data_IF_138045635547
#
_entry.id   IF_138045635547
#
_cell.length_a   1.000
_cell.length_b   1.000
_cell.length_c   1.000
_cell.angle_alpha   90.00
_cell.angle_beta   90.00
_cell.angle_gamma   90.00
#
_symmetry.space_group_name_H-M   'P 1'
#
loop_
_entity.id
_entity.type
_entity.pdbx_description
1 polymer ?
#
# COMPACT_ATOMS: atom_id res chain seq x y z
N UNK A 1 38.11 -8.91 48.63
CA UNK A 1 36.66 -9.38 48.56
C UNK A 1 36.22 -9.52 47.15
N UNK A 2 35.72 -10.40 46.07
CA UNK A 2 35.20 -10.41 45.10
C UNK A 2 33.64 -10.29 45.28
N UNK A 3 33.54 -8.96 44.85
CA UNK A 3 31.57 -9.19 45.26
C UNK A 3 31.44 -10.20 44.06
N UNK A 4 30.19 -10.38 44.71
CA UNK A 4 28.95 -11.51 43.99
C UNK A 4 28.55 -10.75 42.58
N UNK A 5 28.37 -11.09 41.24
CA UNK A 5 28.16 -10.47 39.95
C UNK A 5 26.59 -9.86 40.79
N UNK A 6 26.02 -8.92 40.17
CA UNK A 6 24.46 -8.18 40.24
C UNK A 6 23.69 -8.95 38.72
N UNK A 7 22.83 -9.13 38.97
CA UNK A 7 21.86 -9.65 37.98
C UNK A 7 22.04 -8.75 36.95
N UNK A 8 21.54 -9.22 35.87
CA UNK A 8 21.36 -8.13 34.41
C UNK A 8 19.95 -7.14 34.81
N UNK A 9 19.86 -6.33 34.60
CA UNK A 9 18.59 -5.43 34.69
C UNK A 9 17.60 -6.11 33.47
N UNK A 10 16.21 -5.62 34.01
CA UNK A 10 15.39 -6.13 32.71
C UNK A 10 15.08 -5.63 31.91
N UNK A 11 14.69 -5.78 30.76
CA UNK A 11 14.56 -4.80 29.71
C UNK A 11 13.36 -3.80 30.29
N UNK A 12 13.28 -2.91 29.78
CA UNK A 12 12.19 -1.87 29.81
C UNK A 12 11.24 -2.01 28.74
N UNK A 13 9.81 -2.59 29.21
CA UNK A 13 8.72 -2.56 28.66
C UNK A 13 8.24 -1.74 27.55
N UNK A 14 8.73 -0.25 27.92
CA UNK A 14 7.61 0.71 26.97
C UNK A 14 9.32 0.84 25.58
N UNK A 15 10.39 1.00 26.50
CA UNK A 15 11.24 0.95 24.88
C UNK A 15 11.05 -0.38 24.53
N UNK A 16 11.12 -1.30 24.70
CA UNK A 16 10.13 -2.59 23.93
C UNK A 16 9.53 -2.90 22.77
N UNK A 17 8.90 -2.16 23.62
CA UNK A 17 7.38 -1.81 22.49
C UNK A 17 7.53 -1.09 21.69
N UNK A 18 8.29 0.51 22.09
CA UNK A 18 8.51 1.01 21.10
C UNK A 18 9.26 0.99 19.74
N UNK A 19 10.46 0.14 20.13
CA UNK A 19 11.36 -0.41 19.10
C UNK A 19 10.54 -1.17 18.17
N UNK A 20 9.93 -2.39 18.51
CA UNK A 20 8.60 -3.25 17.89
C UNK A 20 7.82 -2.50 17.20
N UNK A 21 7.14 -1.26 17.65
CA UNK A 21 6.26 -0.58 17.05
C UNK A 21 6.89 0.14 15.74
N UNK A 22 7.77 0.51 15.36
CA UNK A 22 8.65 1.40 14.54
C UNK A 22 9.13 0.26 13.75
N UNK A 23 9.65 -0.69 13.99
CA UNK A 23 9.99 -2.07 13.31
C UNK A 23 8.88 -2.28 11.95
N UNK A 24 7.83 -2.68 13.10
CA UNK A 24 6.46 -2.81 12.18
C UNK A 24 5.99 -2.19 11.22
N UNK A 25 6.18 -0.29 11.58
CA UNK A 25 5.86 0.19 10.55
C UNK A 25 6.54 0.45 9.89
N UNK A 26 8.24 0.31 9.71
CA UNK A 26 9.12 0.00 8.82
C UNK A 26 8.63 -1.10 7.81
N UNK A 27 8.40 -2.38 7.94
CA UNK A 27 8.33 -3.24 7.46
C UNK A 27 6.67 -3.27 6.77
N UNK A 28 5.66 -2.36 6.88
CA UNK A 28 4.62 -2.24 6.43
C UNK A 28 4.57 -1.36 5.81
N UNK A 29 6.00 -0.10 5.50
CA UNK A 29 6.33 0.67 4.75
C UNK A 29 6.74 0.19 3.50
N UNK A 30 7.74 -0.44 3.39
CA UNK A 30 8.47 -1.67 2.78
C UNK A 30 7.56 -2.05 2.18
N UNK A 31 6.68 -2.98 2.77
CA UNK A 31 6.07 -3.77 2.18
C UNK A 31 4.77 -3.01 0.71
N UNK A 32 4.67 -1.76 1.74
CA UNK A 32 3.67 -0.86 0.79
C UNK A 32 4.51 -0.80 -0.45
N UNK A 33 5.85 -0.08 -0.19
CA UNK A 33 6.83 0.64 -1.59
C UNK A 33 6.96 -0.61 -2.13
N UNK A 34 7.05 -2.13 -2.15
CA UNK A 34 7.18 -3.09 -2.69
C UNK A 34 5.71 -3.35 -3.56
N UNK A 35 4.94 -3.18 -3.59
CA UNK A 35 3.41 -3.70 -4.03
C UNK A 35 3.06 -2.29 -4.54
N UNK A 36 3.60 -0.99 -4.83
CA UNK A 36 3.50 0.11 -5.16
C UNK A 36 3.65 -0.04 -6.32
N UNK A 37 3.89 -0.72 -7.15
CA UNK A 37 4.41 -0.83 -8.43
C UNK A 37 3.78 -0.20 -9.60
N UNK A 38 4.79 0.65 -10.28
CA UNK A 38 4.00 1.31 -11.71
C UNK A 38 3.62 0.64 -12.36
N UNK A 39 2.45 0.37 -13.02
CA UNK A 39 2.20 -0.46 -14.62
C UNK A 39 2.15 0.68 -16.39
N UNK A 40 2.85 0.24 -16.76
CA UNK A 40 2.43 0.81 -17.93
C UNK A 40 1.78 -0.33 -19.27
N UNK A 41 0.52 -0.33 -19.89
CA UNK A 41 -0.34 -1.23 -20.69
C UNK A 41 -0.49 0.11 -21.60
N UNK A 42 -0.88 -1.05 -23.17
CA UNK A 42 -0.82 -0.24 -24.39
C UNK A 42 -2.14 0.60 -24.20
N UNK A 43 -3.44 0.19 -23.00
CA UNK A 43 -4.37 0.89 -22.70
C UNK A 43 -4.27 2.30 -22.28
N UNK A 44 -3.34 2.42 -20.80
CA UNK A 44 -3.06 3.14 -19.83
C UNK A 44 -2.01 2.89 -18.86
N UNK A 45 -1.65 3.71 -18.16
CA UNK A 45 -0.85 3.55 -16.92
C UNK A 45 -1.50 3.74 -15.77
N UNK A 46 -0.82 2.90 -14.96
CA UNK A 46 -1.16 3.27 -13.28
C UNK A 46 0.20 3.87 -12.48
N UNK A 47 0.59 4.71 -12.17
CA UNK A 47 1.45 4.92 -11.37
C UNK A 47 1.29 5.64 -9.95
N UNK A 48 2.10 4.88 -9.18
CA UNK A 48 2.42 5.56 -7.58
C UNK A 48 3.33 6.92 -7.48
N UNK A 49 2.69 7.66 -6.37
CA UNK A 49 3.90 8.67 -6.21
C UNK A 49 3.43 9.01 -4.54
N UNK A 50 4.32 9.36 -4.15
CA UNK A 50 4.27 9.91 -2.33
C UNK A 50 4.27 11.29 -2.74
N UNK A 51 3.49 11.31 -2.20
CA UNK A 51 2.77 12.72 -2.26
C UNK A 51 2.71 13.89 -0.42
N UNK A 52 3.38 12.92 0.58
CA UNK A 52 4.15 13.18 1.47
C UNK A 52 4.00 12.75 2.38
N UNK A 53 3.79 12.76 3.95
CA UNK A 53 4.35 11.58 4.97
C UNK A 53 2.45 12.31 5.90
N UNK A 54 2.16 11.56 6.93
CA UNK A 54 1.36 11.62 7.96
C UNK A 54 2.25 12.12 8.64
N UNK A 55 1.30 12.83 10.00
CA UNK A 55 2.13 13.85 11.30
C UNK A 55 3.42 12.61 11.99
N UNK A 56 3.08 11.34 11.88
CA UNK A 56 4.13 10.31 12.75
C UNK A 56 5.20 10.09 11.81
N UNK A 57 5.36 10.52 10.56
CA UNK A 57 6.03 10.20 9.56
C UNK A 57 5.87 9.17 8.66
N UNK A 58 4.76 8.35 8.38
CA UNK A 58 4.39 7.60 7.70
C UNK A 58 4.01 8.03 6.26
N UNK A 59 4.99 7.65 5.00
CA UNK A 59 4.83 8.12 3.23
C UNK A 59 3.35 7.96 3.22
N UNK A 60 2.69 9.11 2.85
CA UNK A 60 1.46 9.12 1.89
C UNK A 60 1.43 8.84 0.31
N UNK A 61 0.86 7.64 -0.26
CA UNK A 61 1.15 7.64 -1.64
C UNK A 61 -0.34 8.24 -2.68
N UNK A 62 0.14 8.42 -3.21
CA UNK A 62 -1.24 8.89 -4.47
C UNK A 62 -1.36 8.05 -5.87
N UNK A 63 -2.18 7.11 -6.05
CA UNK A 63 -2.38 6.49 -7.18
C UNK A 63 -2.68 7.11 -8.35
N UNK A 64 -2.53 7.16 -9.46
CA UNK A 64 -2.57 7.85 -10.61
C UNK A 64 -2.89 7.02 -12.06
N UNK A 65 -4.15 6.78 -12.33
CA UNK A 65 -4.85 6.01 -13.47
C UNK A 65 -5.04 7.15 -14.99
N UNK A 66 -4.08 7.00 -15.65
CA UNK A 66 -4.19 7.63 -17.23
C UNK A 66 -3.88 7.07 -18.23
N UNK A 67 -5.24 6.91 -19.05
CA UNK A 67 -5.70 6.38 -20.33
C UNK A 67 -4.21 6.87 -21.11
N UNK A 68 -3.92 5.77 -22.01
CA UNK A 68 -3.06 5.73 -23.10
C UNK A 68 -3.69 7.07 -24.21
N UNK A 69 -2.22 7.67 -24.43
CA UNK A 69 -2.59 8.87 -25.66
C UNK A 69 -3.59 8.84 -26.75
N UNK A 70 -3.57 7.56 -27.57
CA UNK A 70 -4.45 7.17 -28.40
C UNK A 70 -6.05 7.07 -27.42
N UNK A 71 -6.34 6.26 -26.57
CA UNK A 71 -7.66 5.99 -26.16
C UNK A 71 -8.12 7.55 -25.39
N UNK A 72 -7.21 8.16 -24.68
CA UNK A 72 -7.57 9.87 -24.42
C UNK A 72 -7.90 10.35 -25.39
N UNK A 73 -7.64 10.27 -26.67
CA UNK A 73 -8.03 11.03 -27.85
C UNK A 73 -9.41 10.48 -28.44
N UNK A 74 -9.42 9.02 -28.04
CA UNK A 74 -11.24 8.73 -28.77
C UNK A 74 -12.38 8.71 -27.77
N UNK A 75 -11.45 8.64 -26.10
CA UNK A 75 -12.49 9.63 -25.06
C UNK A 75 -13.01 11.12 -25.08
N UNK A 76 -11.65 11.80 -25.68
CA UNK A 76 -11.76 13.20 -26.33
C UNK A 76 -13.48 13.26 -26.99
N UNK A 77 -12.89 12.63 -28.11
CA UNK A 77 -14.13 12.39 -29.19
C UNK A 77 -15.56 12.40 -29.14
N UNK A 78 -14.87 11.20 -28.37
CA UNK A 78 -16.63 10.68 -27.93
C UNK A 78 -17.59 11.88 -27.03
N UNK A 79 -16.67 12.57 -26.14
CA UNK A 79 -17.44 13.32 -25.34
C UNK A 79 -17.55 15.03 -26.29
N UNK A 80 -16.87 14.86 -26.96
CA UNK A 80 -17.14 15.97 -28.30
C UNK A 80 -18.54 15.98 -28.69
N UNK A 81 -18.66 14.17 -29.41
CA UNK A 81 -19.77 13.83 -30.50
C UNK A 81 -21.27 13.90 -29.48
N UNK A 82 -21.13 13.36 -28.26
CA UNK A 82 -21.88 13.60 -27.05
C UNK A 82 -22.54 14.94 -27.41
N UNK A 83 -21.76 16.02 -27.09
CA UNK A 83 -21.86 17.13 -26.52
C UNK A 83 -22.68 18.30 -28.01
N UNK A 84 -21.53 17.65 -29.41
CA UNK A 84 -22.78 17.67 -30.89
C UNK A 84 -24.09 17.30 -30.49
N UNK A 85 -24.22 16.23 -30.24
CA UNK A 85 -25.53 15.94 -30.11
C UNK A 85 -26.74 16.45 -29.75
N UNK A 86 -26.00 16.65 -27.81
CA UNK A 86 -26.56 17.51 -27.08
C UNK A 86 -27.06 18.75 -27.92
N UNK A 87 -26.31 19.41 -28.42
CA UNK A 87 -26.40 20.96 -29.39
C UNK A 87 -27.28 20.65 -30.35
N UNK A 88 -27.53 19.41 -30.70
CA UNK A 88 -28.25 19.63 -32.34
C UNK A 88 -29.88 19.72 -31.52
N UNK A 89 -29.89 18.52 -30.02
CA UNK A 89 -31.03 18.47 -29.22
C UNK A 89 -31.55 19.57 -29.05
N UNK A 90 -30.91 20.64 -28.54
CA UNK A 90 -30.98 21.67 -28.28
C UNK A 90 -31.45 22.70 -29.25
N UNK A 91 -30.93 22.77 -30.27
CA UNK A 91 -31.10 23.51 -31.24
C UNK A 91 -32.85 23.25 -31.88
N UNK A 92 -32.90 21.96 -31.92
CA UNK A 92 -34.30 21.57 -32.56
C UNK A 92 -35.08 21.30 -31.66
N UNK A 93 -34.95 21.45 -30.15
CA UNK A 93 -35.80 21.30 -29.35
C UNK A 93 -36.14 22.80 -29.48
N UNK A 94 -35.37 24.34 -29.23
CA UNK A 94 -35.65 25.42 -29.53
C UNK A 94 -36.24 25.86 -31.10
N UNK A 95 -36.27 25.17 -32.16
CA UNK A 95 -36.99 25.29 -33.48
C UNK A 95 -38.39 24.86 -33.00
N UNK A 96 -38.75 23.82 -32.32
CA UNK A 96 -40.35 23.50 -32.11
C UNK A 96 -40.79 24.09 -30.73
N UNK A 97 -40.10 24.67 -29.82
CA UNK A 97 -40.67 25.42 -29.09
C UNK A 97 -41.14 26.88 -29.74
N UNK A 98 -40.14 27.62 -30.58
CA UNK A 98 -40.37 28.45 -31.51
C UNK A 98 -41.73 28.69 -32.42
N UNK A 99 -41.83 27.35 -33.22
CA UNK A 99 -42.88 26.74 -33.72
C UNK A 99 -44.45 26.64 -33.18
N UNK A 100 -44.34 26.03 -31.97
CA UNK A 100 -45.40 26.17 -31.06
C UNK A 100 -45.74 27.35 -30.72
N UNK A 101 -45.39 28.21 -30.44
CA UNK A 101 -45.05 29.86 -30.31
C UNK A 101 -45.54 30.54 -31.42
N UNK A 102 -45.32 30.40 -32.47
CA UNK A 102 -45.77 30.97 -33.50
C UNK A 102 -47.45 30.73 -34.01
N UNK A 103 -48.20 31.75 -34.30
CA UNK A 103 -49.40 31.39 -34.54
C UNK A 103 -49.85 30.65 -35.98
N UNK A 104 -50.11 29.50 -36.02
CA UNK A 104 -50.11 28.52 -37.58
C UNK A 104 -50.96 29.43 -38.84
N UNK A 105 -49.77 29.64 -39.50
CA UNK A 105 -50.19 30.36 -40.95
C UNK A 105 -50.34 29.53 -42.03
N UNK A 106 -51.00 28.83 -42.31
CA UNK A 106 -51.31 27.80 -43.62
C UNK A 106 -50.44 28.44 -44.73
N UNK A 107 -50.19 29.54 -45.25
CA UNK A 107 -49.13 30.07 -46.43
C UNK A 107 -47.79 29.98 -46.33
N UNK A 108 -47.44 28.00 -46.36
CA UNK A 108 -46.04 27.75 -46.43
C UNK A 108 -45.40 27.62 -47.74
N UNK A 109 -44.78 29.12 -48.25
CA UNK A 109 -44.85 29.85 -49.47
C UNK A 109 -43.50 29.01 -50.09
N UNK A 110 -42.57 28.16 -49.76
CA UNK A 110 -41.03 27.88 -50.27
C UNK A 110 -41.60 26.56 -50.55
N UNK A 111 -42.07 25.88 -50.32
CA UNK A 111 -42.32 24.10 -50.78
C UNK A 111 -43.10 24.49 -51.30
N UNK A 112 -44.28 25.40 -51.48
CA UNK A 112 -45.63 25.49 -52.92
C UNK A 112 -44.53 25.75 -53.65
N UNK A 113 -43.88 26.99 -53.88
CA UNK A 113 -43.57 27.62 -54.85
C UNK A 113 -42.45 27.30 -55.80
N UNK A 114 -41.91 26.50 -55.05
CA UNK A 114 -40.68 25.22 -55.72
C UNK A 114 -41.64 24.12 -56.57
N UNK A 115 -42.28 23.20 -55.93
CA UNK A 115 -43.86 22.61 -56.58
C UNK A 115 -44.15 23.24 -57.70
N UNK A 116 -44.74 24.17 -57.66
CA UNK A 116 -45.61 25.03 -58.59
C UNK A 116 -44.38 25.35 -59.77
N UNK A 117 -43.30 25.48 -59.60
CA UNK A 117 -42.36 26.01 -60.68
C UNK A 117 -42.29 24.62 -61.73
N UNK A 118 -41.85 23.57 -60.58
CA UNK A 118 -41.62 22.37 -61.35
C UNK A 118 -42.73 21.89 -62.05
N UNK A 119 -43.73 21.82 -61.35
CA UNK A 119 -45.32 21.54 -62.07
C UNK A 119 -45.66 21.94 -63.57
N UNK A 120 -45.34 23.58 -62.98
CA UNK A 120 -45.64 24.29 -64.32
C UNK A 120 -44.95 23.71 -66.08
N UNK A 121 -43.35 23.60 -65.40
CA UNK A 121 -42.17 23.68 -66.11
C UNK A 121 -42.47 22.48 -67.13
N UNK A 122 -43.31 21.41 -66.44
CA UNK A 122 -43.91 19.85 -67.39
C UNK A 122 -45.19 20.35 -67.90
N UNK A 123 -46.41 20.47 -67.21
CA UNK A 123 -47.90 20.43 -67.23
C UNK A 123 -47.87 21.98 -68.75
N UNK A 124 -47.31 23.05 -68.46
CA UNK A 124 -47.87 24.03 -69.29
C UNK A 124 -47.79 23.53 -70.92
N UNK A 125 -46.67 23.25 -71.31
CA UNK A 125 -46.42 22.37 -73.13
C UNK A 125 -47.69 22.21 -73.33
N UNK A 126 -47.57 20.72 -72.54
CA UNK A 126 -49.01 19.58 -72.35
C UNK A 126 -50.22 19.88 -72.48
N UNK A 127 -50.60 21.01 -71.37
CA UNK A 127 -51.94 21.72 -71.33
C UNK A 127 -52.35 22.77 -72.64
N UNK A 128 -51.25 23.68 -73.28
CA UNK A 128 -51.16 24.36 -74.23
C UNK A 128 -51.12 23.28 -75.65
N UNK A 129 -50.95 22.60 -75.98
CA UNK A 129 -51.39 21.12 -76.85
C UNK A 129 -52.95 20.44 -76.53
N UNK A 130 -53.40 20.61 -75.70
CA UNK A 130 -54.78 19.89 -75.38
C UNK A 130 -55.57 21.16 -75.79
N UNK A 131 -55.19 22.45 -74.90
CA UNK A 131 -56.35 23.51 -75.28
C UNK A 131 -56.42 23.90 -76.96
N UNK A 132 -55.36 23.56 -77.77
CA UNK A 132 -55.11 23.51 -79.27
C UNK A 132 -56.02 22.65 -79.85
N UNK A 133 -56.38 21.31 -79.75
CA UNK A 133 -56.46 20.55 -79.79
C UNK A 133 -58.09 20.68 -79.61
N UNK A 134 -58.70 21.14 -78.59
CA UNK A 134 -59.86 21.66 -78.28
C UNK A 134 -60.31 22.43 -79.14
N UNK A 135 -59.70 23.69 -79.37
CA UNK A 135 -60.07 24.69 -80.61
C UNK A 135 -60.22 24.15 -81.83
N UNK A 136 -58.96 23.24 -82.33
CA UNK A 136 -59.25 22.77 -83.14
C UNK A 136 -60.99 21.78 -83.69
N UNK A 137 -61.34 20.76 -82.62
CA UNK A 137 -62.23 20.25 -82.50
C UNK A 137 -63.54 21.10 -82.81
N UNK A 138 -63.23 22.59 -81.92
CA UNK A 138 -64.72 22.84 -81.70
C UNK A 138 -64.75 23.79 -83.16
N UNK A 139 -63.93 24.08 -84.10
CA UNK A 139 -63.94 24.69 -85.26
C UNK A 139 -64.33 23.64 -86.10
N UNK A 140 -64.25 22.33 -86.21
CA UNK A 140 -64.40 21.61 -86.84
C UNK A 140 -65.52 21.21 -86.92
N UNK A 141 -66.16 21.58 -85.93
CA UNK A 141 -68.33 21.13 -85.40
C UNK A 141 -68.65 22.51 -85.88
N UNK A 142 -67.79 23.61 -86.17
CA UNK A 142 -68.93 24.85 -86.70
C UNK A 142 -68.71 25.61 -85.25
N UNK A 143 -68.24 25.31 -84.06
CA UNK A 143 -68.23 26.28 -82.76
C UNK A 143 -66.96 27.25 -83.10
N UNK A 144 -67.64 28.47 -83.51
CA UNK A 144 -66.64 29.84 -83.70
C UNK A 144 -66.15 30.34 -82.70
N UNK A 145 -65.39 31.08 -82.46
CA UNK A 145 -64.69 31.77 -81.29
C UNK A 145 -65.59 32.80 -81.12
N UNK A 146 -65.92 33.17 -79.97
CA UNK A 146 -67.19 34.36 -79.64
C UNK A 146 -68.13 33.86 -79.11
N UNK A 147 -68.62 32.33 -79.56
CA UNK A 147 -70.14 32.04 -79.37
C UNK A 147 -70.24 31.67 -77.77
N UNK A 148 -71.62 31.68 -77.45
CA UNK A 148 -71.68 30.94 -75.79
C UNK A 148 -71.32 29.91 -75.72
N UNK A 149 -71.52 28.71 -77.11
CA UNK A 149 -71.07 27.03 -76.65
C UNK A 149 -69.76 27.38 -76.72
N UNK A 150 -69.00 28.07 -77.61
CA UNK A 150 -67.28 28.07 -77.66
C UNK A 150 -66.76 28.43 -76.40
N UNK A 151 -67.53 29.45 -75.36
CA UNK A 151 -66.56 29.92 -73.89
C UNK A 151 -67.39 28.82 -73.64
N UNK A 152 -68.40 28.45 -73.34
CA UNK A 152 -68.85 27.32 -72.13
C UNK A 152 -67.90 25.93 -72.48
N UNK A 153 -67.71 25.66 -73.30
CA UNK A 153 -66.35 24.52 -73.46
C UNK A 153 -65.07 24.91 -72.94
N UNK A 154 -64.98 26.02 -73.44
CA UNK A 154 -63.40 26.82 -72.77
C UNK A 154 -63.43 26.71 -71.63
N UNK A 155 -64.40 27.18 -70.89
CA UNK A 155 -65.06 27.30 -69.25
C UNK A 155 -64.33 26.15 -68.94
N UNK A 156 -65.24 25.44 -69.25
CA UNK A 156 -65.25 23.69 -68.90
C UNK A 156 -64.16 23.46 -68.80
N UNK A 157 -63.24 23.13 -69.58
CA UNK A 157 -61.92 23.15 -70.09
C UNK A 157 -60.64 23.70 -69.00
N UNK A 158 -61.26 25.19 -68.75
CA UNK A 158 -60.73 25.71 -67.49
C UNK A 158 -60.23 25.36 -66.28
N UNK A 159 -62.12 25.02 -65.82
CA UNK A 159 -61.94 24.56 -64.80
C UNK A 159 -61.29 23.17 -64.11
N UNK A 160 -61.89 22.36 -65.04
CA UNK A 160 -60.55 20.80 -65.05
C UNK A 160 -59.61 20.89 -64.88
N UNK A 161 -58.85 21.53 -65.79
CA UNK A 161 -57.45 21.80 -65.71
C UNK A 161 -56.82 22.58 -64.58
N UNK A 162 -57.87 23.64 -63.97
CA UNK A 162 -57.94 24.11 -62.26
C UNK A 162 -57.43 23.14 -61.11
N UNK A 163 -58.62 22.21 -61.75
CA UNK A 163 -59.08 20.96 -60.75
C UNK A 163 -57.74 20.22 -60.98
N UNK A 164 -57.06 19.82 -61.69
CA UNK A 164 -56.38 18.59 -61.99
C UNK A 164 -54.72 19.21 -61.78
N UNK A 165 -55.05 20.34 -61.77
CA UNK A 165 -53.31 21.38 -60.98
C UNK A 165 -53.45 21.27 -59.49
N UNK A 166 -54.59 21.34 -59.00
CA UNK A 166 -54.68 21.12 -57.76
C UNK A 166 -54.63 20.28 -57.11
N UNK A 167 -55.30 18.92 -57.80
CA UNK A 167 -55.16 17.41 -56.91
C UNK A 167 -53.42 16.69 -57.40
N UNK A 168 -52.90 17.84 -58.33
CA UNK A 168 -51.36 17.56 -58.46
C UNK A 168 -50.69 18.35 -56.85
N UNK A 169 -51.04 19.50 -56.83
CA UNK A 169 -50.52 19.98 -55.77
C UNK A 169 -50.58 19.44 -54.60
N UNK A 170 -51.89 18.80 -54.01
CA UNK A 170 -52.32 18.23 -53.12
C UNK A 170 -51.37 16.88 -52.82
N UNK A 171 -51.30 15.94 -53.73
CA UNK A 171 -50.74 14.79 -54.16
C UNK A 171 -49.13 14.83 -54.15
N UNK A 172 -48.71 16.06 -54.59
CA UNK A 172 -46.90 16.63 -54.25
C UNK A 172 -47.13 17.31 -53.12
N UNK A 173 -47.47 17.80 -52.62
CA UNK A 173 -47.33 17.73 -50.83
C UNK A 173 -47.36 16.92 -50.31
N UNK A 174 -48.14 15.77 -50.42
CA UNK A 174 -47.84 14.55 -49.46
C UNK A 174 -46.59 14.02 -49.66
N UNK A 175 -46.35 14.05 -50.39
CA UNK A 175 -45.01 13.11 -51.03
C UNK A 175 -43.83 13.97 -50.99
N UNK A 176 -43.86 15.39 -50.80
CA UNK A 176 -42.64 16.42 -50.73
C UNK A 176 -42.70 16.17 -48.92
N UNK A 177 -43.64 16.63 -48.29
CA UNK A 177 -43.38 16.02 -47.12
C UNK A 177 -43.04 14.61 -45.96
N UNK A 178 -43.23 13.58 -46.71
CA UNK A 178 -42.74 12.52 -46.36
C UNK A 178 -41.05 12.23 -47.11
N UNK A 179 -40.66 13.09 -48.19
CA UNK A 179 -39.21 13.23 -48.13
C UNK A 179 -38.36 14.04 -47.39
N UNK A 180 -39.27 15.08 -46.78
CA UNK A 180 -38.32 15.95 -46.22
C UNK A 180 -38.63 15.76 -44.44
N UNK A 181 -39.21 14.39 -43.84
CA UNK A 181 -39.44 14.03 -42.86
C UNK A 181 -38.23 13.08 -42.64
N UNK A 182 -37.76 12.22 -44.24
CA UNK A 182 -36.94 11.34 -44.43
C UNK A 182 -35.48 11.42 -43.73
N UNK A 183 -35.65 12.64 -45.03
CA UNK A 183 -34.37 13.55 -44.97
C UNK A 183 -34.03 14.10 -43.50
N UNK A 184 -34.76 14.64 -42.32
CA UNK A 184 -34.83 15.01 -41.55
C UNK A 184 -34.66 13.90 -40.57
N UNK A 185 -34.98 12.34 -40.73
CA UNK A 185 -34.96 11.09 -39.71
C UNK A 185 -33.37 10.41 -40.06
N UNK A 186 -32.83 10.50 -41.01
CA UNK A 186 -32.02 9.95 -41.18
C UNK A 186 -30.37 10.15 -40.79
N UNK A 187 -30.06 11.28 -40.43
CA UNK A 187 -29.03 11.80 -39.79
C UNK A 187 -29.15 11.40 -38.26
N UNK A 188 -30.45 11.10 -37.78
CA UNK A 188 -30.24 11.18 -36.24
C UNK A 188 -30.61 9.81 -36.08
N UNK A 189 -30.83 9.14 -36.77
CA UNK A 189 -30.32 8.06 -37.02
C UNK A 189 -29.12 7.25 -37.35
N UNK A 190 -28.40 7.82 -38.26
CA UNK A 190 -26.81 7.67 -38.17
C UNK A 190 -26.23 7.55 -36.89
N UNK A 191 -26.27 8.92 -36.20
CA UNK A 191 -25.92 9.50 -35.37
C UNK A 191 -26.26 8.76 -33.73
N UNK A 192 -27.48 7.91 -33.66
CA UNK A 192 -27.30 6.92 -32.91
C UNK A 192 -26.85 5.84 -32.75
N UNK A 193 -26.29 5.26 -34.25
CA UNK A 193 -25.65 4.03 -34.34
C UNK A 193 -24.47 4.50 -34.22
N UNK A 194 -23.77 5.97 -34.42
CA UNK A 194 -22.28 6.18 -33.91
C UNK A 194 -21.94 6.58 -31.93
N UNK A 195 -23.30 6.82 -31.44
CA UNK A 195 -22.92 6.72 -30.18
C UNK A 195 -23.21 5.35 -29.72
N UNK A 196 -23.73 4.57 -30.19
CA UNK A 196 -23.77 3.10 -29.79
C UNK A 196 -22.13 2.38 -29.55
N UNK A 197 -21.39 2.68 -30.86
CA UNK A 197 -20.29 1.74 -31.30
C UNK A 197 -18.60 1.98 -30.54
N UNK A 198 -18.64 2.83 -29.27
CA UNK A 198 -17.40 2.70 -28.58
C UNK A 198 -17.36 3.50 -27.43
N UNK A 199 -17.71 2.20 -26.32
CA UNK A 199 -17.54 2.76 -24.94
C UNK A 199 -15.48 2.88 -24.63
N UNK A 200 -15.42 4.19 -24.46
CA UNK A 200 -13.23 3.81 -24.20
C UNK A 200 -13.64 2.58 -22.85
N UNK A 201 -12.99 1.55 -23.24
CA UNK A 201 -12.76 0.50 -22.08
C UNK A 201 -11.58 1.27 -20.92
N UNK A 202 -12.17 1.72 -19.56
CA UNK A 202 -11.16 1.74 -18.49
C UNK A 202 -10.03 0.97 -18.70
N UNK A 203 -8.63 0.88 -18.94
CA UNK A 203 -7.69 0.14 -18.52
C UNK A 203 -7.82 -0.79 -17.44
N UNK A 204 -7.38 -2.17 -17.92
CA UNK A 204 -6.96 -3.23 -16.99
C UNK A 204 -5.64 -3.16 -16.44
N UNK A 205 -5.24 -3.25 -15.47
CA UNK A 205 -4.01 -3.42 -14.64
C UNK A 205 -3.99 -4.76 -14.17
N UNK A 206 -2.55 -5.23 -14.51
CA UNK A 206 -2.28 -6.37 -13.75
C UNK A 206 -2.10 -6.70 -12.22
N UNK A 207 -2.73 -7.56 -11.47
CA UNK A 207 -2.16 -8.39 -10.11
C UNK A 207 -0.42 -7.96 -10.40
N UNK A 208 -0.29 -6.80 -9.24
CA UNK A 208 1.18 -6.70 -8.73
C UNK A 208 1.55 -8.07 -7.51
N UNK A 209 2.68 -9.35 -7.78
CA UNK A 209 2.48 -9.64 -6.97
C UNK A 209 3.14 -9.43 -5.78
N UNK A 210 2.19 -9.71 -4.70
CA UNK A 210 2.27 -9.73 -3.24
C UNK A 210 3.51 -9.64 -2.78
N UNK A 211 4.96 -8.80 -2.13
CA UNK A 211 5.58 -9.47 -1.92
C UNK A 211 5.10 -9.11 -0.06
N UNK A 212 5.25 -10.03 0.47
CA UNK A 212 5.24 -10.38 2.11
C UNK A 212 6.67 -9.98 2.47
N UNK A 213 6.90 -8.77 3.76
CA UNK A 213 8.30 -8.76 4.53
C UNK A 213 7.30 -8.90 5.83
N UNK A 214 8.21 -9.83 6.58
CA UNK A 214 7.96 -10.60 7.64
C UNK A 214 8.50 -9.32 8.65
N UNK A 215 7.19 -9.10 9.50
CA UNK A 215 7.78 -8.31 11.04
C UNK A 215 8.27 -8.93 11.97
N UNK A 216 9.98 -8.76 12.17
CA UNK A 216 10.97 -8.91 13.30
C UNK A 216 9.60 -9.21 14.77
N UNK A 217 10.10 -9.93 15.78
CA UNK A 217 9.74 -10.01 16.74
C UNK A 217 10.37 -9.77 17.76
N UNK A 218 10.81 -8.31 17.50
CA UNK A 218 11.75 -7.84 18.29
C UNK A 218 11.98 -8.02 20.09
N UNK A 219 10.29 -7.60 21.03
CA UNK A 219 10.09 -8.48 21.95
C UNK A 219 10.69 -9.71 22.43
N UNK A 220 10.46 -10.67 21.83
CA UNK A 220 10.53 -11.92 21.85
C UNK A 220 12.02 -12.38 22.04
N UNK A 221 13.06 -11.74 20.95
CA UNK A 221 14.22 -11.69 21.11
C UNK A 221 14.78 -10.81 22.12
N UNK A 222 14.45 -9.60 22.81
CA UNK A 222 15.18 -9.34 23.75
C UNK A 222 14.42 -9.95 25.28
N UNK A 223 13.68 -10.64 25.30
CA UNK A 223 13.06 -11.36 26.10
C UNK A 223 13.74 -12.58 26.29
N UNK A 224 14.37 -12.95 25.21
CA UNK A 224 14.86 -14.36 24.82
C UNK A 224 16.34 -13.94 25.38
N UNK A 225 17.29 -13.01 25.16
CA UNK A 225 18.41 -12.67 25.35
C UNK A 225 18.55 -12.60 26.81
N UNK A 226 17.34 -11.69 27.55
CA UNK A 226 17.72 -11.36 28.94
C UNK A 226 17.10 -12.71 29.91
N UNK A 227 16.76 -13.71 29.31
CA UNK A 227 16.53 -15.12 29.80
C UNK A 227 18.17 -16.10 29.91
N UNK A 228 18.50 -15.68 28.63
CA UNK A 228 19.77 -16.23 28.72
C UNK A 228 20.79 -15.48 29.09
N UNK A 229 21.16 -14.61 29.60
CA UNK A 229 21.92 -13.44 30.32
C UNK A 229 21.46 -13.99 31.75
N UNK A 230 19.84 -13.57 32.26
CA UNK A 230 20.00 -14.30 33.61
C UNK A 230 20.62 -16.04 33.58
N UNK A 231 20.30 -16.98 32.79
CA UNK A 231 20.78 -18.20 33.00
C UNK A 231 22.58 -18.38 33.09
N UNK A 232 23.00 -17.61 32.42
CA UNK A 232 24.43 -17.24 32.32
C UNK A 232 24.54 -16.70 33.57
N UNK A 233 23.92 -15.78 34.27
CA UNK A 233 24.35 -15.29 35.60
C UNK A 233 24.40 -16.24 37.08
N UNK A 234 23.29 -16.75 36.77
CA UNK A 234 22.80 -17.96 37.54
C UNK A 234 23.89 -19.47 37.60
N UNK A 235 24.38 -19.43 36.33
CA UNK A 235 25.27 -20.50 36.32
C UNK A 235 27.12 -19.94 36.69
N UNK A 236 27.01 -19.09 36.74
CA UNK A 236 28.36 -18.12 37.47
C UNK A 236 28.22 -17.85 38.99
N UNK A 237 26.70 -17.28 39.36
CA UNK A 237 26.82 -17.48 40.87
C UNK A 237 26.74 -19.18 41.45
N UNK A 238 25.98 -19.99 40.82
CA UNK A 238 26.39 -21.30 41.17
C UNK A 238 27.78 -22.16 41.27
N UNK A 239 28.69 -21.26 40.02
CA UNK A 239 29.93 -21.96 39.84
C UNK A 239 30.58 -21.20 41.51
N UNK A 240 30.74 -19.89 41.62
CA UNK A 240 31.15 -19.41 42.78
C UNK A 240 30.77 -20.18 44.00
N UNK A 241 29.47 -20.62 43.98
CA UNK A 241 28.58 -21.42 45.17
C UNK A 241 29.76 -22.72 45.24
N UNK A 242 29.99 -23.01 44.29
CA UNK A 242 30.35 -24.90 44.23
C UNK A 242 31.46 -24.40 44.42
N UNK A 243 32.58 -23.71 44.27
CA UNK A 243 33.90 -23.46 44.12
C UNK A 243 34.06 -23.21 45.33
N UNK A 244 32.95 -22.14 46.57
CA UNK A 244 33.27 -21.95 47.93
C UNK A 244 33.11 -22.72 48.49
N UNK A 245 31.92 -23.89 47.88
CA UNK A 245 31.61 -25.09 48.78
C UNK A 245 32.10 -26.27 48.50
N UNK A 246 33.11 -26.17 47.55
CA UNK A 246 34.52 -27.43 47.21
C UNK A 246 35.48 -26.97 48.34
N UNK A 247 35.70 -25.49 48.29
CA UNK A 247 36.44 -24.84 48.61
C UNK A 247 36.46 -25.53 50.44
N UNK A 248 35.34 -25.30 50.95
CA UNK A 248 35.32 -25.34 52.64
C UNK A 248 34.71 -27.07 52.38
N UNK A 249 34.43 -27.45 51.55
CA UNK A 249 34.22 -29.28 51.76
C UNK A 249 35.25 -30.16 51.16
N UNK A 250 35.91 -29.50 50.40
CA UNK A 250 37.80 -30.50 50.64
C UNK A 250 38.46 -30.40 51.72
N UNK A 251 38.06 -30.26 52.55
CA UNK A 251 38.76 -30.40 54.29
C UNK A 251 38.73 -32.34 53.90
N UNK A 252 38.98 -32.88 52.82
CA UNK A 252 38.95 -34.11 53.11
C UNK A 252 40.02 -34.80 52.26
N UNK A 253 40.15 -34.56 51.10
CA UNK A 253 41.15 -35.18 50.18
C UNK A 253 41.81 -34.84 48.70
N UNK A 254 42.77 -34.96 48.78
CA UNK A 254 43.56 -35.05 47.28
C UNK A 254 44.50 -33.80 47.59
N UNK A 255 45.83 -33.81 47.55
CA UNK A 255 46.77 -33.74 46.44
C UNK A 255 47.94 -32.66 46.19
N UNK A 256 46.95 -31.14 47.10
CA UNK A 256 48.18 -29.92 47.03
C UNK A 256 48.58 -29.75 48.34
N UNK A 257 49.72 -29.29 48.99
CA UNK A 257 50.34 -28.81 49.64
C UNK A 257 49.55 -27.68 49.30
N UNK A 258 48.59 -27.64 51.05
CA UNK A 258 47.61 -26.03 51.19
C UNK A 258 48.81 -25.45 52.12
N UNK A 259 49.77 -24.99 51.53
CA UNK A 259 50.85 -23.55 51.46
C UNK A 259 50.07 -22.68 51.84
N UNK A 260 49.63 -21.80 53.34
CA UNK A 260 48.88 -20.72 53.76
C UNK A 260 50.58 -20.08 54.23
N UNK A 261 50.28 -18.87 53.46
CA UNK A 261 51.11 -17.28 54.03
C UNK A 261 51.07 -17.35 55.61
N UNK A 262 51.72 -17.50 56.47
CA UNK A 262 51.63 -17.86 58.07
C UNK A 262 52.23 -16.63 58.77
N UNK A 263 53.37 -15.75 57.66
CA UNK A 263 54.25 -15.11 58.38
C UNK A 263 53.73 -13.83 59.26
N UNK A 264 54.29 -13.87 60.79
CA UNK A 264 53.91 -12.70 61.26
C UNK A 264 53.53 -10.95 60.91
N UNK A 265 54.49 -11.37 59.64
CA UNK A 265 55.12 -9.75 59.09
C UNK A 265 53.37 -9.70 58.10
N UNK A 266 52.61 -10.44 57.92
CA UNK A 266 51.57 -10.32 57.01
C UNK A 266 50.57 -10.10 57.68
N UNK A 267 50.40 -10.28 59.12
CA UNK A 267 48.81 -10.21 60.46
C UNK A 267 48.92 -9.12 61.22
N UNK A 268 48.33 -9.05 61.91
CA UNK A 268 47.81 -7.87 62.91
C UNK A 268 46.64 -8.58 63.55
N UNK A 269 46.35 -7.86 64.75
CA UNK A 269 45.45 -8.31 65.95
C UNK A 269 45.55 -9.53 66.08
N UNK A 270 46.80 -9.92 66.27
CA UNK A 270 47.50 -11.58 66.98
C UNK A 270 47.14 -11.62 68.34
N UNK A 271 46.36 -12.58 68.10
CA UNK A 271 45.99 -12.90 69.78
C UNK A 271 46.27 -14.94 69.84
N UNK A 272 46.24 -15.27 70.81
CA UNK A 272 46.42 -16.38 70.76
C UNK A 272 44.94 -17.13 72.01
N UNK A 273 44.20 -18.02 70.71
CA UNK A 273 43.18 -19.00 71.52
C UNK A 273 43.10 -19.67 71.90
N UNK A 274 44.53 -20.58 71.58
CA UNK A 274 44.40 -22.36 71.66
C UNK A 274 45.67 -22.84 71.68
N UNK A 275 45.72 -24.39 71.54
CA UNK A 275 46.74 -24.53 71.47
C UNK A 275 46.18 -26.23 70.85
N UNK A 276 46.84 -26.82 69.73
CA UNK A 276 47.16 -27.89 69.60
C UNK A 276 47.66 -29.35 69.86
N UNK A 277 46.81 -30.22 69.74
CA UNK A 277 47.34 -31.65 70.64
C UNK A 277 49.18 -31.66 70.54
N UNK A 278 49.34 -31.18 69.31
CA UNK A 278 51.22 -31.10 69.24
C UNK A 278 51.28 -30.12 70.28
N UNK A 279 50.97 -29.42 70.53
CA UNK A 279 51.15 -28.32 71.23
C UNK A 279 51.89 -26.93 70.82
N UNK A 280 51.56 -27.16 69.71
CA UNK A 280 51.39 -25.43 68.93
C UNK A 280 50.59 -24.95 69.26
N UNK A 281 51.14 -23.45 69.40
CA UNK A 281 49.45 -22.29 69.38
C UNK A 281 48.75 -21.69 68.36
N UNK A 282 48.05 -21.71 68.58
CA UNK A 282 46.53 -21.03 67.32
C UNK A 282 46.37 -20.19 68.11
N UNK A 283 46.15 -18.99 66.84
CA UNK A 283 46.04 -17.60 66.98
C UNK A 283 44.87 -17.28 66.15
N UNK A 284 44.18 -16.35 66.85
CA UNK A 284 43.18 -15.62 66.09
C UNK A 284 43.96 -14.35 65.58
N UNK A 285 43.55 -13.96 64.22
CA UNK A 285 44.53 -12.87 63.50
C UNK A 285 43.73 -11.98 62.43
N UNK A 286 44.14 -11.01 61.72
CA UNK A 286 43.41 -10.45 60.65
C UNK A 286 44.85 -10.53 59.88
N UNK A 287 44.68 -10.23 58.75
CA UNK A 287 45.94 -9.94 57.05
C UNK A 287 46.03 -8.64 57.54
N UNK A 288 47.27 -7.88 57.29
CA UNK A 288 47.17 -6.71 57.27
C UNK A 288 46.44 -6.03 55.30
N UNK A 289 46.66 -7.17 54.50
CA UNK A 289 45.52 -6.93 53.22
C UNK A 289 44.36 -6.22 53.65
N UNK A 290 43.94 -6.75 54.53
CA UNK A 290 42.14 -6.41 54.83
C UNK A 290 41.67 -8.31 55.09
N UNK A 291 40.52 -8.02 55.16
CA UNK A 291 39.67 -9.41 55.36
C UNK A 291 38.93 -9.45 56.95
N UNK A 292 38.18 -10.64 57.09
CA UNK A 292 37.57 -10.93 58.72
C UNK A 292 38.67 -11.89 59.10
N UNK A 293 38.52 -11.54 60.75
CA UNK A 293 39.31 -12.48 61.82
C UNK A 293 39.65 -13.83 61.42
N UNK A 294 40.53 -14.67 61.39
CA UNK A 294 40.56 -15.84 60.76
C UNK A 294 41.81 -16.32 62.00
N UNK A 295 41.40 -17.90 62.14
CA UNK A 295 42.15 -18.64 62.95
C UNK A 295 43.03 -19.80 62.39
N UNK A 296 44.39 -19.04 62.76
CA UNK A 296 45.50 -20.61 62.47
C UNK A 296 47.09 -20.56 62.96
N UNK A 297 47.86 -21.04 62.52
CA UNK A 297 49.10 -20.74 63.36
C UNK A 297 49.92 -19.88 62.88
N UNK A 298 51.05 -19.78 63.27
CA UNK A 298 52.10 -18.36 63.54
C UNK A 298 53.60 -19.34 62.87
N UNK A 299 53.52 -18.74 61.51
CA UNK A 299 54.86 -19.13 60.89
C UNK A 299 56.34 -19.43 61.79
N UNK A 300 56.14 -18.55 62.76
CA UNK A 300 57.65 -18.53 63.46
C UNK A 300 57.74 -19.95 64.74
N UNK A 301 56.25 -20.16 65.53
CA UNK A 301 56.08 -21.24 66.14
C UNK A 301 56.14 -22.66 66.00
N UNK A 302 55.38 -22.58 64.19
CA UNK A 302 55.63 -23.71 63.64
C UNK A 302 56.83 -23.84 63.46
N UNK A 303 57.87 -22.78 63.15
CA UNK A 303 59.18 -23.02 62.54
C UNK A 303 60.12 -24.05 63.94
N UNK A 304 59.54 -23.16 65.12
CA UNK A 304 60.52 -23.40 66.23
C UNK A 304 60.43 -25.04 66.41
N UNK A 305 58.83 -25.75 66.27
CA UNK A 305 58.75 -27.17 66.75
C UNK A 305 58.70 -27.86 65.68
N UNK A 306 58.28 -27.61 64.43
CA UNK A 306 58.21 -28.43 63.57
C UNK A 306 58.69 -28.01 61.90
N UNK A 307 60.41 -27.58 61.90
CA UNK A 307 60.54 -26.64 60.64
C UNK A 307 60.27 -27.59 59.19
N UNK A 308 60.27 -28.88 59.44
CA UNK A 308 59.55 -29.19 58.26
C UNK A 308 58.82 -29.02 57.19
N UNK A 309 57.54 -28.28 58.27
CA UNK A 309 56.15 -27.88 58.32
C UNK A 309 56.76 -26.32 57.63
N UNK A 310 57.67 -25.47 57.34
CA UNK A 310 57.89 -24.15 56.73
C UNK A 310 57.97 -24.33 55.07
N UNK A 311 57.60 -23.69 54.15
CA UNK A 311 57.94 -23.01 52.96
C UNK A 311 58.49 -21.85 52.91
N UNK A 312 59.30 -21.24 52.11
CA UNK A 312 59.48 -19.82 51.88
C UNK A 312 59.51 -19.78 50.36
N UNK A 313 58.84 -18.51 50.17
CA UNK A 313 58.96 -18.10 48.56
C UNK A 313 60.19 -17.28 48.24
N UNK A 314 60.26 -16.72 47.13
CA UNK A 314 61.15 -15.88 46.94
C UNK A 314 61.85 -14.65 47.27
N UNK A 315 60.54 -14.15 48.10
CA UNK A 315 60.96 -13.11 49.20
C UNK A 315 61.18 -13.28 50.36
N UNK A 316 61.27 -14.78 50.86
CA UNK A 316 61.71 -14.92 52.19
C UNK A 316 60.07 -14.79 53.12
N UNK A 317 59.40 -15.01 52.95
CA UNK A 317 57.86 -14.84 53.61
C UNK A 317 57.54 -16.20 53.85
N UNK A 318 57.35 -16.69 54.87
CA UNK A 318 57.26 -18.33 55.69
C UNK A 318 55.33 -18.44 55.30
N UNK A 319 55.38 -19.36 54.92
CA UNK A 319 54.27 -20.41 54.54
C UNK A 319 53.99 -21.76 55.89
N UNK A 320 53.37 -22.11 56.33
CA UNK A 320 52.80 -23.40 56.89
C UNK A 320 52.43 -24.28 56.09
N UNK A 321 52.88 -25.70 56.20
CA UNK A 321 52.53 -26.69 55.37
C UNK A 321 51.43 -27.43 56.75
N UNK A 322 50.15 -26.80 56.56
CA UNK A 322 49.29 -27.25 57.90
C UNK A 322 48.97 -29.20 57.89
N UNK A 323 49.10 -29.78 56.76
CA UNK A 323 49.36 -31.32 57.12
C UNK A 323 50.66 -31.91 57.90
N UNK A 324 52.03 -30.87 57.43
CA UNK A 324 53.33 -31.33 58.65
C UNK A 324 52.86 -30.69 59.97
N UNK A 325 52.42 -29.37 59.56
CA UNK A 325 52.47 -28.87 60.85
C UNK A 325 51.39 -29.36 61.97
N UNK A 326 50.35 -29.87 61.46
CA UNK A 326 48.93 -30.17 62.38
C UNK A 326 48.97 -32.11 63.07
N UNK A 327 50.08 -33.00 61.68
CA UNK A 327 50.09 -33.90 62.42
C UNK A 327 50.73 -34.65 63.57
N UNK A 328 50.48 -35.39 64.35
CA UNK A 328 50.66 -35.82 65.78
C UNK A 328 51.78 -37.05 65.46
N UNK A 329 52.81 -36.61 66.12
CA UNK A 329 53.77 -38.01 66.07
C UNK A 329 53.82 -39.00 67.43
N UNK A 330 53.50 -39.54 66.35
CA UNK A 330 53.15 -41.41 66.33
C UNK A 330 54.54 -41.78 67.01
N UNK A 331 54.65 -42.42 68.19
CA UNK A 331 56.02 -42.83 68.71
C UNK A 331 56.26 -44.15 67.93
N UNK A 332 57.41 -44.25 67.56
CA UNK A 332 57.81 -45.50 67.29
C UNK A 332 58.21 -46.23 68.47
N UNK A 333 56.90 -47.39 68.79
CA UNK A 333 57.59 -48.48 69.84
C UNK A 333 57.82 -49.54 68.72
N UNK A 334 59.20 -49.56 68.81
CA UNK A 334 60.14 -50.97 68.64
C UNK A 334 59.53 -51.84 69.90
N UNK A 335 58.92 -53.02 69.47
CA UNK A 335 59.75 -54.17 70.49
C UNK A 335 58.13 -54.49 70.35
#
# INVERSE_FOLDING_TARGET
MVSAPSPPPAPDPKETAAAQTQMNKETAITQYGLNATNQVTPDGSLTYRQIGSWADGTPRYEATQALSDANRRIYDTTRQTQQNLANIGQQQSAKIGNLLNTNFDPSNNDIEGRLWELGRARLDPLQAQQENALRTRLANQGIAPGSAAFEAEMRSFNQGRNDQNNQLLLTGRQQAYNELLTERNQPLNEISALLSGSQVRQPTFASTPQSSVANVDYAGLVNAKHQADLAAWQAEVNSQNAMMGGLFGLGGTLGAAALKFSDPALKTDIEKVGRLDNGLPVYRYRYRAGGPPEIGLMADDVARRRPEAIGRDAEGLMAVDYVKATTSRKGRRNG
#
